data_IF_671662156867
#
_entry.id   IF_671662156867
#
_cell.length_a   1.000
_cell.length_b   1.000
_cell.length_c   1.000
_cell.angle_alpha   90.00
_cell.angle_beta   90.00
_cell.angle_gamma   90.00
#
_symmetry.space_group_name_H-M   'P 1'
#
loop_
_entity.id
_entity.type
_entity.pdbx_description
1 polymer ?
#
# COMPACT_ATOMS: atom_id res chain seq x y z
N UNK A 1 27.88 14.81 -18.74
CA UNK A 1 28.01 14.08 -17.21
C UNK A 1 26.26 13.31 -17.13
N UNK A 2 26.89 11.93 -16.67
CA UNK A 2 26.08 11.03 -16.84
C UNK A 2 25.40 10.85 -15.19
N UNK A 3 24.41 10.30 -15.11
CA UNK A 3 23.57 10.24 -13.54
C UNK A 3 24.25 9.37 -12.24
N UNK A 4 25.07 8.46 -13.62
CA UNK A 4 26.01 7.47 -13.39
C UNK A 4 27.65 8.46 -12.62
N UNK A 5 28.01 9.55 -13.05
CA UNK A 5 29.23 9.92 -12.77
C UNK A 5 28.76 11.12 -11.16
N UNK A 6 27.97 11.25 -10.82
CA UNK A 6 27.13 11.86 -9.75
C UNK A 6 27.33 10.83 -8.83
N UNK A 7 28.48 11.75 -7.51
CA UNK A 7 28.85 11.32 -6.38
C UNK A 7 29.10 10.00 -6.23
N UNK A 8 29.83 10.01 -7.34
CA UNK A 8 30.75 8.67 -7.66
C UNK A 8 29.55 6.81 -7.89
N UNK A 9 28.32 7.88 -8.76
CA UNK A 9 27.31 6.58 -8.85
C UNK A 9 26.41 6.39 -7.68
N UNK A 10 26.72 7.00 -6.24
CA UNK A 10 25.35 6.68 -5.39
C UNK A 10 24.01 6.95 -6.34
N UNK A 11 24.30 8.16 -6.82
CA UNK A 11 22.61 8.59 -7.23
C UNK A 11 21.81 7.68 -8.09
N UNK A 12 22.57 7.11 -9.24
CA UNK A 12 22.17 5.36 -9.62
C UNK A 12 21.89 4.18 -9.00
N UNK A 13 22.61 4.07 -8.26
CA UNK A 13 22.77 3.09 -7.23
C UNK A 13 21.22 3.58 -6.55
N UNK A 14 20.88 4.72 -5.60
CA UNK A 14 19.50 4.73 -4.85
C UNK A 14 18.45 4.75 -6.36
N UNK A 15 18.81 5.31 -7.72
CA UNK A 15 17.22 5.15 -8.14
C UNK A 15 17.55 3.55 -8.55
N UNK A 16 18.49 2.82 -8.88
CA UNK A 16 18.10 1.57 -9.23
C UNK A 16 17.25 0.36 -8.26
N UNK A 17 17.95 0.99 -6.90
CA UNK A 17 16.82 0.37 -5.96
C UNK A 17 15.81 1.36 -5.90
N UNK A 18 15.18 2.57 -6.09
CA UNK A 18 14.10 2.28 -5.91
C UNK A 18 13.36 1.95 -7.13
N UNK A 19 13.87 1.88 -8.01
CA UNK A 19 13.11 1.36 -9.35
C UNK A 19 13.01 -0.26 -9.34
N UNK A 20 13.79 -0.67 -8.62
CA UNK A 20 13.29 -2.24 -8.64
C UNK A 20 12.39 -2.92 -7.23
N UNK A 21 12.12 -1.76 -6.61
CA UNK A 21 11.13 -1.47 -5.97
C UNK A 21 9.24 -1.04 -6.40
N UNK A 22 9.56 -0.35 -7.19
CA UNK A 22 8.77 -0.08 -8.34
C UNK A 22 8.25 -1.35 -9.44
N UNK A 23 9.58 -2.05 -9.88
CA UNK A 23 8.85 -3.07 -10.84
C UNK A 23 8.50 -4.49 -9.75
N UNK A 24 8.65 -4.31 -8.59
CA UNK A 24 8.16 -5.45 -7.75
C UNK A 24 6.81 -5.30 -7.49
N UNK A 25 6.21 -4.20 -7.33
CA UNK A 25 5.38 -3.67 -7.10
C UNK A 25 4.19 -3.75 -8.10
N UNK A 26 4.84 -3.69 -9.47
CA UNK A 26 4.13 -3.94 -10.97
C UNK A 26 4.04 -5.49 -11.20
N UNK A 27 4.72 -6.75 -10.40
CA UNK A 27 4.31 -7.75 -11.05
C UNK A 27 3.13 -7.94 -9.65
N UNK A 28 3.22 -7.39 -8.36
CA UNK A 28 2.38 -8.00 -7.19
C UNK A 28 1.26 -8.29 -8.15
N UNK A 29 0.42 -9.02 -8.19
CA UNK A 29 -1.17 -9.49 -7.87
C UNK A 29 -2.34 -9.24 -7.44
N UNK A 30 -1.77 -8.64 -6.30
CA UNK A 30 -2.60 -8.03 -5.83
C UNK A 30 -2.79 -6.43 -5.30
N UNK A 31 -2.01 -5.87 -6.36
CA UNK A 31 -2.73 -4.25 -6.90
C UNK A 31 -2.83 -4.57 -8.19
N UNK A 32 -3.47 -2.95 -8.81
CA UNK A 32 -3.92 -2.98 -9.88
C UNK A 32 -2.37 -2.67 -10.76
N UNK A 33 -2.98 -3.35 -11.97
CA UNK A 33 -1.93 -3.82 -13.17
C UNK A 33 -1.91 -2.47 -14.16
N UNK A 34 -2.95 -1.74 -14.14
CA UNK A 34 -2.82 -0.20 -14.97
C UNK A 34 -2.97 0.70 -13.99
N UNK A 35 -2.67 0.73 -12.52
CA UNK A 35 -2.25 1.76 -11.70
C UNK A 35 -0.72 2.07 -12.08
N UNK A 36 -0.78 4.02 -12.37
CA UNK A 36 0.39 4.27 -12.32
C UNK A 36 1.45 4.45 -11.22
N UNK A 37 2.67 4.36 -11.27
CA UNK A 37 3.62 4.32 -10.81
C UNK A 37 4.82 5.33 -11.11
N UNK A 38 5.35 5.89 -9.80
CA UNK A 38 6.19 6.91 -10.14
C UNK A 38 7.69 6.44 -9.65
N UNK A 39 8.85 7.24 -10.39
CA UNK A 39 9.85 7.42 -9.51
C UNK A 39 10.41 8.94 -9.80
N UNK A 40 10.82 9.47 -8.97
CA UNK A 40 10.97 11.02 -9.06
C UNK A 40 12.36 10.98 -8.35
N UNK A 41 13.32 11.56 -9.23
CA UNK A 41 14.59 12.26 -8.69
C UNK A 41 14.63 13.81 -8.62
N UNK A 42 14.53 14.20 -7.03
CA UNK A 42 14.59 15.28 -6.87
C UNK A 42 16.11 15.81 -6.27
N UNK A 43 16.74 16.57 -6.99
CA UNK A 43 17.82 17.53 -6.62
C UNK A 43 18.37 18.67 -6.95
N UNK A 44 18.35 19.50 -5.47
CA UNK A 44 19.18 20.49 -4.84
C UNK A 44 20.54 20.83 -5.35
N UNK A 45 20.55 21.92 -6.18
CA UNK A 45 21.90 22.45 -5.79
C UNK A 45 22.40 23.71 -5.64
N UNK A 46 22.68 24.07 -4.57
CA UNK A 46 23.35 25.17 -3.71
C UNK A 46 24.72 25.57 -4.11
N UNK A 47 25.02 27.02 -5.08
CA UNK A 47 26.07 27.65 -5.87
C UNK A 47 27.04 28.29 -4.31
N UNK A 48 27.68 28.57 -4.68
CA UNK A 48 28.47 29.57 -3.56
C UNK A 48 28.10 31.04 -4.23
N UNK A 49 28.73 32.02 -3.77
CA UNK A 49 28.39 33.27 -4.30
C UNK A 49 29.39 33.65 -5.47
N UNK A 50 30.63 32.93 -5.45
CA UNK A 50 31.71 33.60 -6.16
C UNK A 50 30.92 32.27 -7.99
N UNK A 51 29.85 31.32 -7.79
CA UNK A 51 29.13 30.75 -8.99
C UNK A 51 30.56 29.51 -9.54
N UNK A 52 31.58 29.36 -8.36
CA UNK A 52 32.53 28.31 -8.95
C UNK A 52 32.29 26.76 -8.16
N UNK A 53 31.78 27.06 -7.63
CA UNK A 53 31.34 25.91 -6.53
C UNK A 53 29.62 25.40 -6.31
N UNK A 54 29.16 24.64 -6.45
CA UNK A 54 28.31 23.90 -5.99
C UNK A 54 28.05 23.20 -5.26
N UNK A 55 27.66 22.63 -4.01
CA UNK A 55 26.77 21.73 -3.30
C UNK A 55 25.67 21.18 -4.07
N UNK A 56 25.70 19.55 -4.37
CA UNK A 56 24.98 19.07 -5.00
C UNK A 56 23.93 18.08 -3.66
N UNK A 57 23.02 18.09 -3.39
CA UNK A 57 22.26 17.31 -2.47
C UNK A 57 20.75 16.35 -3.42
N UNK A 58 20.49 14.97 -3.29
CA UNK A 58 19.58 14.47 -4.11
C UNK A 58 19.06 14.05 -3.33
N UNK A 59 17.33 13.17 -3.88
CA UNK A 59 15.83 12.23 -3.11
C UNK A 59 16.25 11.56 -4.02
N UNK A 60 15.74 10.65 -4.38
CA UNK A 60 14.72 9.71 -5.30
C UNK A 60 13.59 8.83 -4.36
N UNK A 61 12.58 9.44 -5.00
CA UNK A 61 11.32 8.74 -4.33
C UNK A 61 10.61 7.98 -5.42
N UNK A 62 9.71 7.07 -4.97
CA UNK A 62 8.68 6.24 -5.71
C UNK A 62 8.05 6.60 -5.41
N UNK A 63 6.68 5.87 -5.79
CA UNK A 63 5.38 6.00 -5.91
C UNK A 63 4.61 4.55 -6.50
N UNK A 64 3.99 3.62 -5.39
CA UNK A 64 3.68 2.02 -5.73
C UNK A 64 2.00 2.42 -6.17
N UNK A 65 1.65 1.28 -6.60
CA UNK A 65 0.06 1.30 -6.77
C UNK A 65 -0.47 0.82 -5.06
N UNK A 66 -1.06 1.01 -4.72
CA UNK A 66 -2.02 0.73 -3.53
C UNK A 66 -2.17 -1.14 -4.02
N UNK A 67 -2.09 -1.78 -2.35
CA UNK A 67 -2.78 -2.94 -2.74
C UNK A 67 -4.43 -3.08 -3.05
N UNK A 68 -4.87 -3.83 -3.26
CA UNK A 68 -6.67 -3.68 -3.50
C UNK A 68 -7.06 -3.80 -2.08
N UNK A 69 -7.86 -3.11 -2.03
CA UNK A 69 -8.80 -3.38 -0.88
C UNK A 69 -9.70 -4.29 -0.47
N UNK A 70 -9.96 -4.97 0.45
CA UNK A 70 -10.61 -6.10 0.83
C UNK A 70 -11.65 -5.00 1.52
N UNK A 71 -12.94 -5.58 0.50
CA UNK A 71 -13.99 -4.97 1.34
C UNK A 71 -14.62 -6.36 2.19
N UNK A 72 -14.98 -5.59 3.22
CA UNK A 72 -15.70 -6.66 3.83
C UNK A 72 -17.53 -5.58 5.13
N UNK A 73 -17.88 -6.35 4.75
CA UNK A 73 -19.37 -5.56 5.43
C UNK A 73 -19.62 -5.76 7.05
N UNK A 74 -19.94 -4.70 7.85
CA UNK A 74 -19.78 -4.87 9.38
C UNK A 74 -21.83 -4.68 9.36
N UNK A 75 -22.22 -5.62 10.31
CA UNK A 75 -23.39 -4.86 11.34
C UNK A 75 -23.01 -4.59 12.24
N UNK A 76 -23.81 -3.31 12.65
CA UNK A 76 -23.94 -2.46 13.71
C UNK A 76 -25.20 -2.45 14.63
N UNK A 77 -25.14 -2.88 15.66
CA UNK A 77 -26.49 -3.27 16.48
C UNK A 77 -26.24 -2.75 17.65
N UNK A 78 -27.18 -1.85 18.00
CA UNK A 78 -26.96 -1.03 19.37
C UNK A 78 -27.87 -1.99 20.47
N UNK A 79 -27.18 -2.44 21.77
CA UNK A 79 -27.72 -3.12 22.88
C UNK A 79 -27.72 -2.06 24.05
N UNK A 80 -28.67 -1.46 24.01
CA UNK A 80 -28.68 -0.27 25.21
C UNK A 80 -27.86 0.33 25.19
N UNK A 81 -26.57 0.47 26.06
CA UNK A 81 -25.62 1.63 25.86
C UNK A 81 -24.73 1.18 25.42
N UNK A 82 -24.52 0.02 24.81
CA UNK A 82 -23.33 -0.06 24.07
C UNK A 82 -23.28 -0.68 22.70
N UNK A 83 -22.58 0.42 21.68
CA UNK A 83 -22.89 -0.02 19.94
C UNK A 83 -21.50 -1.28 20.32
N UNK A 84 -22.21 -2.38 19.37
CA UNK A 84 -21.00 -3.11 19.11
C UNK A 84 -21.83 -3.81 18.14
N UNK A 85 -20.33 -4.12 16.52
CA UNK A 85 -20.00 -4.18 15.64
C UNK A 85 -19.78 -5.42 14.94
N UNK A 86 -20.37 -6.50 14.42
CA UNK A 86 -19.68 -7.81 14.20
C UNK A 86 -19.29 -7.82 13.06
N UNK A 87 -18.95 -8.64 11.77
CA UNK A 87 -18.24 -8.68 10.84
C UNK A 87 -19.58 -9.47 10.03
N UNK A 88 -19.75 -9.07 8.82
CA UNK A 88 -20.94 -10.13 8.32
C UNK A 88 -20.23 -11.26 7.51
N UNK A 89 -20.13 -12.49 8.32
CA UNK A 89 -19.72 -13.76 7.65
C UNK A 89 -20.60 -13.88 6.53
N UNK A 90 -20.64 -15.19 6.21
CA UNK A 90 -21.71 -15.50 4.90
C UNK A 90 -23.27 -15.87 5.28
N UNK A 91 -23.47 -15.21 6.24
CA UNK A 91 -25.16 -15.56 6.81
C UNK A 91 -25.56 -14.46 6.77
N UNK A 92 -26.63 -14.72 5.91
CA UNK A 92 -27.64 -13.18 5.67
C UNK A 92 -28.58 -13.04 6.82
N UNK A 93 -28.64 -12.14 7.21
CA UNK A 93 -29.91 -12.05 8.56
C UNK A 93 -31.01 -12.40 8.29
N UNK A 94 -31.67 -13.71 8.78
CA UNK A 94 -32.78 -14.41 8.91
C UNK A 94 -32.31 -15.81 8.05
N UNK A 95 -31.18 -16.46 7.75
CA UNK A 95 -30.70 -17.84 7.52
C UNK A 95 -30.04 -18.50 8.55
N UNK A 96 -30.82 -19.42 9.18
CA UNK A 96 -30.97 -20.65 10.29
C UNK A 96 -29.74 -21.52 9.27
N UNK A 97 -28.60 -21.57 10.22
CA UNK A 97 -27.79 -22.71 9.88
C UNK A 97 -28.31 -24.14 9.93
N UNK A 98 -28.41 -24.79 9.16
CA UNK A 98 -29.16 -25.94 9.32
C UNK A 98 -28.39 -26.85 10.57
N UNK A 99 -27.31 -27.22 10.39
CA UNK A 99 -26.03 -27.38 11.39
C UNK A 99 -26.87 -26.65 12.80
N UNK A 100 -27.42 -25.87 13.35
CA UNK A 100 -27.41 -25.73 14.61
C UNK A 100 -29.41 -26.06 15.15
N UNK A 101 -29.81 -26.80 14.34
CA UNK A 101 -31.34 -27.15 14.16
C UNK A 101 -31.37 -28.58 14.42
N UNK A 102 -30.23 -29.07 14.53
CA UNK A 102 -30.19 -30.91 14.93
C UNK A 102 -29.72 -31.23 16.30
N UNK A 103 -29.42 -29.88 17.09
CA UNK A 103 -29.12 -30.28 18.50
C UNK A 103 -29.97 -29.84 19.33
N UNK A 104 -31.51 -29.07 18.66
CA UNK A 104 -32.62 -29.00 19.43
C UNK A 104 -33.82 -30.25 19.04
N UNK A 105 -33.79 -31.24 18.49
CA UNK A 105 -34.41 -32.51 18.46
C UNK A 105 -34.01 -33.64 19.32
N UNK A 106 -33.10 -33.63 20.21
CA UNK A 106 -32.47 -34.29 20.98
C UNK A 106 -33.16 -34.31 22.21
N UNK A 107 -33.99 -33.09 22.67
CA UNK A 107 -34.41 -33.19 24.09
C UNK A 107 -36.09 -34.20 24.08
N UNK A 108 -35.90 -35.29 24.68
CA UNK A 108 -36.96 -36.44 24.36
C UNK A 108 -38.05 -36.40 23.79
#
# INVERSE_FOLDING_TARGET
MQLSEINSGALQEVFDYEFDKVLRNIRDVNTDPKAKRKVTIEMTISPNEKRTIGDIDFKVKHTEAPINGFATAITITEDGRKVVAEEIGNELPGQMNVENVLEMEGVK
#
